data_IF_464969643118
#
_entry.id   IF_464969643118
#
_cell.length_a   1.000
_cell.length_b   1.000
_cell.length_c   1.000
_cell.angle_alpha   90.00
_cell.angle_beta   90.00
_cell.angle_gamma   90.00
#
_symmetry.space_group_name_H-M   'P 1'
#
loop_
_entity.id
_entity.type
_entity.pdbx_description
1 polymer ?
#
# COMPACT_ATOMS: atom_id res chain seq x y z
N UNK A 1 -9.28 18.12 16.36
CA UNK A 1 -9.54 16.28 16.02
C UNK A 1 -8.68 15.89 15.26
N UNK A 2 -7.40 15.80 15.79
CA UNK A 2 -6.18 14.54 14.99
C UNK A 2 -6.68 13.31 15.59
N UNK A 3 -7.53 12.81 14.54
CA UNK A 3 -7.55 11.08 14.54
C UNK A 3 -5.54 10.67 13.97
N UNK A 4 -5.76 10.37 14.73
CA UNK A 4 -4.49 9.52 14.03
C UNK A 4 -4.72 8.02 12.88
N UNK A 5 -5.46 8.50 11.95
CA UNK A 5 -5.73 7.65 10.95
C UNK A 5 -4.41 7.10 10.23
N UNK A 6 -4.07 6.18 10.33
CA UNK A 6 -3.41 5.57 9.15
C UNK A 6 -3.39 6.02 7.68
N UNK A 7 -2.24 7.19 7.46
CA UNK A 7 -2.52 7.90 6.33
C UNK A 7 -2.51 6.51 5.34
N UNK A 8 -3.29 7.09 4.09
CA UNK A 8 -2.83 6.13 2.61
C UNK A 8 -1.50 6.62 2.20
N UNK A 9 -0.71 5.85 1.63
CA UNK A 9 0.61 5.73 1.08
C UNK A 9 0.55 6.24 -0.20
N UNK A 10 -0.79 6.26 -0.85
CA UNK A 10 -1.17 6.62 -2.17
C UNK A 10 -0.24 7.98 -2.81
N UNK A 11 0.27 7.92 -3.92
CA UNK A 11 1.14 9.00 -4.42
C UNK A 11 0.70 9.36 -6.06
N UNK A 12 -0.70 8.81 -5.82
CA UNK A 12 -2.28 9.13 -6.71
C UNK A 12 -0.83 9.06 -8.29
N UNK A 13 -0.20 8.29 -8.54
CA UNK A 13 0.07 7.64 -9.77
C UNK A 13 -0.71 6.31 -10.26
N UNK A 14 -1.13 5.63 -9.49
CA UNK A 14 -2.15 4.35 -9.99
C UNK A 14 -1.98 3.86 -11.30
N UNK A 15 -0.20 3.23 -11.39
CA UNK A 15 0.37 2.43 -12.14
C UNK A 15 0.42 1.05 -11.64
N UNK A 16 -0.51 0.20 -12.11
CA UNK A 16 -0.50 -1.07 -11.52
C UNK A 16 0.30 -2.32 -12.49
N UNK A 17 1.26 -2.98 -11.91
CA UNK A 17 2.55 -4.40 -12.42
C UNK A 17 1.11 -5.46 -12.84
N UNK A 18 1.80 -6.30 -13.64
CA UNK A 18 1.53 -7.47 -13.95
C UNK A 18 0.98 -8.44 -12.70
N UNK A 19 1.27 -8.30 -11.76
CA UNK A 19 0.64 -8.81 -11.01
C UNK A 19 -0.44 -8.39 -9.86
N UNK A 20 -1.11 -7.11 -10.59
CA UNK A 20 -1.93 -5.99 -9.98
C UNK A 20 -1.34 -5.47 -8.65
N UNK A 21 -0.14 -5.18 -8.87
CA UNK A 21 0.43 -4.32 -7.62
C UNK A 21 1.05 -2.81 -8.00
N UNK A 22 0.64 -1.70 -7.13
CA UNK A 22 0.75 -0.67 -7.67
C UNK A 22 2.27 0.01 -7.90
N UNK A 23 2.98 0.26 -8.90
CA UNK A 23 4.44 0.52 -8.50
C UNK A 23 4.87 1.43 -7.78
N UNK A 24 3.59 2.80 -7.60
CA UNK A 24 3.90 3.91 -6.65
C UNK A 24 4.28 3.54 -5.30
N UNK A 25 2.45 2.71 -4.51
CA UNK A 25 2.61 2.66 -3.22
C UNK A 25 2.74 1.08 -3.06
N UNK A 26 2.85 0.43 -4.07
CA UNK A 26 3.42 -0.95 -3.69
C UNK A 26 2.00 -1.80 -3.11
N UNK A 27 0.94 -1.07 -2.83
CA UNK A 27 -0.21 -1.97 -2.73
C UNK A 27 -0.76 -3.04 -3.73
N UNK A 28 -1.38 -3.89 -4.05
CA UNK A 28 -2.48 -4.59 -4.72
C UNK A 28 -3.13 -4.05 -4.70
N UNK A 29 -4.14 -4.12 -6.26
CA UNK A 29 -5.50 -3.52 -6.42
C UNK A 29 -6.54 -3.63 -5.15
N UNK A 30 -6.60 -5.28 -4.66
CA UNK A 30 -7.42 -5.60 -3.74
C UNK A 30 -7.45 -4.57 -2.53
N UNK A 31 -6.28 -4.88 -2.32
CA UNK A 31 -5.78 -3.55 -0.74
C UNK A 31 -6.64 -2.24 -1.13
N UNK A 32 -6.05 -1.82 -2.59
CA UNK A 32 -6.55 -0.33 -2.89
C UNK A 32 -8.07 -0.67 -2.64
N UNK A 33 -8.83 -1.20 -2.83
CA UNK A 33 -10.22 -1.52 -3.02
C UNK A 33 -10.81 -1.28 -1.49
N UNK A 34 -9.98 -2.45 -1.01
CA UNK A 34 -10.55 -2.92 0.46
C UNK A 34 -10.10 -1.62 1.58
N UNK A 35 -9.21 -0.77 1.01
CA UNK A 35 -9.02 0.41 1.71
C UNK A 35 -9.77 0.76 2.85
N UNK A 36 -10.80 1.12 2.21
CA UNK A 36 -12.26 1.60 3.08
C UNK A 36 -12.57 1.28 4.66
N UNK A 37 -12.75 -0.46 4.43
CA UNK A 37 -13.02 -1.06 5.30
C UNK A 37 -11.91 -2.00 5.99
N UNK A 38 -10.85 -1.62 5.53
CA UNK A 38 -10.11 -2.25 6.56
C UNK A 38 -9.81 -1.47 8.02
N UNK A 39 -9.64 -2.39 9.01
CA UNK A 39 -9.14 -1.60 10.11
C UNK A 39 -7.82 -1.31 10.29
N UNK A 40 -7.68 -0.22 11.96
CA UNK A 40 -6.12 0.10 11.87
C UNK A 40 -5.07 -1.08 11.73
N UNK A 41 -5.76 -1.81 12.03
CA UNK A 41 -4.79 -3.36 12.27
C UNK A 41 -4.33 -3.48 11.07
N UNK A 42 -5.36 -3.89 10.04
CA UNK A 42 -4.83 -4.25 8.72
C UNK A 42 -4.57 -3.40 7.87
N UNK A 43 -4.88 -2.12 8.16
CA UNK A 43 -4.32 -0.59 7.44
C UNK A 43 -2.59 -0.83 7.63
N UNK A 44 -2.40 -1.22 9.10
CA UNK A 44 -0.62 -1.23 9.13
C UNK A 44 -0.18 -2.20 8.87
N UNK A 45 -0.63 -3.47 8.75
CA UNK A 45 -0.39 -4.38 7.87
C UNK A 45 -0.13 -4.75 6.43
N UNK A 46 -1.32 -3.77 5.66
CA UNK A 46 -1.00 -3.80 4.49
C UNK A 46 0.04 -2.84 4.42
N UNK A 47 0.37 -1.64 5.08
CA UNK A 47 1.49 -0.28 4.94
C UNK A 47 2.94 -1.42 5.02
N UNK A 48 3.18 -2.05 6.04
CA UNK A 48 3.76 -3.25 6.16
C UNK A 48 4.37 -4.12 5.05
N UNK A 49 3.59 -4.71 4.25
CA UNK A 49 3.81 -5.92 3.01
C UNK A 49 4.30 -4.40 1.69
N UNK A 50 3.65 -3.25 1.88
CA UNK A 50 3.71 -2.58 0.55
C UNK A 50 5.40 -2.08 0.91
N UNK A 51 5.66 -1.94 2.46
CA UNK A 51 6.90 -1.54 2.42
C UNK A 51 8.25 -2.18 2.12
N UNK A 52 7.53 -4.22 2.40
CA UNK A 52 8.35 -5.24 2.11
C UNK A 52 8.33 -5.06 0.51
N UNK A 53 7.48 -5.22 -0.13
CA UNK A 53 7.18 -5.56 -1.36
C UNK A 53 8.31 -3.92 -1.93
N UNK A 54 7.99 -3.01 -1.48
CA UNK A 54 8.73 -1.80 -2.65
C UNK A 54 10.22 -1.93 -1.97
N UNK A 55 10.66 -2.99 -0.68
CA UNK A 55 11.99 -3.33 -0.22
C UNK A 55 12.30 -4.23 -1.20
N UNK A 56 11.61 -5.50 -2.26
CA UNK A 56 12.46 -6.38 -2.35
C UNK A 56 12.56 -5.68 -4.23
N UNK A 57 11.67 -4.86 -4.48
CA UNK A 57 11.70 -4.51 -5.90
C UNK A 57 12.94 -3.62 -5.76
N UNK A 58 13.19 -2.79 -5.02
CA UNK A 58 14.22 -1.79 -4.63
C UNK A 58 15.36 -2.30 -3.94
N UNK A 59 15.61 -3.68 -3.69
CA UNK A 59 16.71 -4.36 -2.95
C UNK A 59 17.61 -5.35 -4.12
N UNK A 60 17.21 -4.54 -5.52
CA UNK A 60 18.21 -5.14 -6.99
C UNK A 60 19.37 -4.08 -6.68
N UNK A 61 20.44 -4.12 -5.63
CA UNK A 61 21.95 -3.51 -5.88
C UNK A 61 22.70 -4.80 -5.42
#
# INVERSE_FOLDING_TARGET
MSDKKVVSPCVSICVLNPEDVCEGCYRSAEEITQWSCYNEVEKKEVLALSRQRRADDGAIL
#
